data_IF_661489335833
#
_entry.id   IF_661489335833
#
_cell.length_a   1.000
_cell.length_b   1.000
_cell.length_c   1.000
_cell.angle_alpha   90.00
_cell.angle_beta   90.00
_cell.angle_gamma   90.00
#
_symmetry.space_group_name_H-M   'P 1'
#
loop_
_entity.id
_entity.type
_entity.pdbx_description
1 polymer ?
#
# COMPACT_ATOMS: atom_id res chain seq x y z
N UNK A 1 -35.49 23.31 -17.26
CA UNK A 1 -34.22 23.22 -16.16
C UNK A 1 -32.89 22.44 -17.21
N UNK A 2 -31.86 22.85 -17.72
CA UNK A 2 -31.25 22.23 -18.58
C UNK A 2 -30.23 21.60 -17.71
N UNK A 3 -30.13 20.70 -17.71
CA UNK A 3 -28.69 19.60 -16.42
C UNK A 3 -27.46 19.93 -17.15
N UNK A 4 -26.81 21.03 -16.47
CA UNK A 4 -25.17 21.04 -17.23
C UNK A 4 -24.38 19.99 -17.06
N UNK A 5 -23.98 19.35 -18.01
CA UNK A 5 -22.72 18.15 -18.22
C UNK A 5 -22.43 18.18 -17.36
N UNK A 6 -21.78 19.19 -16.39
CA UNK A 6 -20.35 19.06 -15.05
C UNK A 6 -21.27 18.04 -14.23
N UNK A 7 -22.73 18.44 -14.08
CA UNK A 7 -23.62 18.17 -12.85
C UNK A 7 -24.12 16.56 -13.41
N UNK A 8 -24.59 16.47 -14.61
CA UNK A 8 -24.72 14.61 -14.91
C UNK A 8 -23.36 14.57 -14.94
N UNK A 9 -22.64 14.38 -14.80
CA UNK A 9 -21.35 13.41 -15.07
C UNK A 9 -20.61 13.48 -13.25
N UNK A 10 -20.96 14.26 -12.37
CA UNK A 10 -20.78 14.42 -11.02
C UNK A 10 -22.10 13.05 -10.29
N UNK A 11 -22.75 13.34 -10.67
CA UNK A 11 -23.96 12.38 -10.49
C UNK A 11 -23.66 10.78 -10.48
N UNK A 12 -22.83 10.50 -12.06
CA UNK A 12 -22.70 9.47 -12.84
C UNK A 12 -21.56 8.88 -11.81
N UNK A 13 -20.51 9.95 -11.57
CA UNK A 13 -19.10 9.27 -10.50
C UNK A 13 -19.83 9.10 -9.39
N UNK A 14 -20.63 9.59 -8.49
CA UNK A 14 -21.28 9.29 -7.11
C UNK A 14 -22.06 7.86 -7.52
N UNK A 15 -23.04 7.73 -7.95
CA UNK A 15 -23.78 6.33 -8.54
C UNK A 15 -22.64 5.39 -8.60
N UNK A 16 -21.63 5.78 -9.54
CA UNK A 16 -20.64 4.26 -9.88
C UNK A 16 -20.22 4.05 -8.66
N UNK A 17 -19.54 4.82 -7.46
CA UNK A 17 -18.68 4.91 -6.50
C UNK A 17 -19.98 3.93 -5.82
N UNK A 18 -20.75 4.22 -5.29
CA UNK A 18 -21.83 3.89 -4.30
C UNK A 18 -21.80 1.95 -5.19
N UNK A 19 -22.24 1.97 -6.47
CA UNK A 19 -22.07 -0.05 -6.95
C UNK A 19 -20.93 -0.41 -7.56
N UNK A 20 -19.59 0.46 -7.56
CA UNK A 20 -18.32 -0.34 -7.41
C UNK A 20 -18.14 -0.79 -6.15
N UNK A 21 -18.33 -0.08 -5.07
CA UNK A 21 -18.26 -0.46 -3.71
C UNK A 21 -19.27 -1.80 -3.16
N UNK A 22 -20.36 -1.61 -3.47
CA UNK A 22 -20.94 -2.88 -3.11
C UNK A 22 -20.69 -3.76 -3.42
N UNK A 23 -20.52 -3.73 -5.09
CA UNK A 23 -20.77 -4.80 -5.84
C UNK A 23 -19.25 -5.32 -6.49
N UNK A 24 -18.16 -4.43 -6.29
CA UNK A 24 -16.59 -4.29 -6.88
C UNK A 24 -16.85 -4.53 -8.21
N UNK A 25 -15.58 -4.24 -8.97
CA UNK A 25 -15.76 -3.98 -10.40
C UNK A 25 -16.55 -5.15 -11.09
N UNK A 26 -16.00 -6.01 -11.50
CA UNK A 26 -16.75 -7.21 -12.02
C UNK A 26 -17.78 -7.24 -12.10
N UNK A 27 -18.84 -7.40 -11.02
CA UNK A 27 -20.07 -7.06 -10.98
C UNK A 27 -21.04 -5.94 -10.90
N UNK A 28 -20.46 -5.17 -10.91
CA UNK A 28 -20.93 -3.77 -11.05
C UNK A 28 -21.88 -3.69 -12.59
N UNK A 29 -22.94 -2.75 -12.61
CA UNK A 29 -23.55 -2.45 -13.81
C UNK A 29 -23.59 -1.26 -14.22
N UNK A 30 -23.48 -0.49 -15.55
CA UNK A 30 -23.51 0.72 -15.90
C UNK A 30 -25.24 0.72 -16.15
N UNK A 31 -26.44 -0.39 -16.17
CA UNK A 31 -27.43 0.00 -16.19
C UNK A 31 -27.96 0.49 -14.72
N UNK A 32 -27.18 0.19 -13.38
CA UNK A 32 -27.88 0.38 -12.28
C UNK A 32 -27.59 1.43 -11.89
N UNK A 33 -25.94 2.16 -12.42
CA UNK A 33 -25.05 3.30 -12.18
C UNK A 33 -26.32 4.68 -13.00
N UNK A 34 -26.50 4.06 -14.44
CA UNK A 34 -27.09 4.98 -15.33
C UNK A 34 -28.88 5.39 -14.43
N UNK A 35 -29.20 3.98 -13.97
CA UNK A 35 -30.59 4.29 -13.30
C UNK A 35 -30.52 5.26 -11.90
N UNK A 36 -29.53 4.87 -10.68
CA UNK A 36 -29.31 5.36 -9.61
C UNK A 36 -29.07 7.03 -9.95
N UNK A 37 -28.38 7.15 -10.77
CA UNK A 37 -27.41 8.45 -11.24
C UNK A 37 -28.72 9.10 -12.10
N UNK A 38 -29.67 8.71 -12.26
CA UNK A 38 -31.21 9.34 -13.26
C UNK A 38 -30.79 10.05 -14.58
N UNK A 39 -30.16 8.86 -15.39
CA UNK A 39 -29.66 9.00 -16.66
C UNK A 39 -29.46 8.16 -17.45
N UNK A 40 -29.58 8.18 -18.73
CA UNK A 40 -29.53 7.23 -19.73
C UNK A 40 -28.55 6.38 -19.55
N UNK A 41 -28.05 4.58 -19.75
CA UNK A 41 -26.79 4.31 -20.43
C UNK A 41 -25.98 4.68 -21.35
N UNK A 42 -26.35 5.55 -22.61
CA UNK A 42 -26.03 6.02 -23.77
C UNK A 42 -25.36 7.50 -22.64
N UNK A 43 -25.83 8.38 -21.67
CA UNK A 43 -25.42 9.17 -21.40
C UNK A 43 -24.04 8.74 -20.62
N UNK A 44 -24.07 7.76 -19.96
CA UNK A 44 -22.85 7.09 -19.39
C UNK A 44 -21.74 6.65 -20.20
N UNK A 45 -21.92 6.29 -21.10
CA UNK A 45 -21.00 5.98 -22.30
C UNK A 45 -20.76 6.98 -22.99
N UNK A 46 -21.24 8.27 -22.81
CA UNK A 46 -20.82 9.69 -23.72
C UNK A 46 -19.92 10.12 -22.77
N UNK A 47 -20.29 10.25 -21.46
CA UNK A 47 -19.28 11.03 -20.75
C UNK A 47 -17.91 10.08 -19.86
N UNK A 48 -18.51 8.70 -20.77
CA UNK A 48 -16.94 7.94 -19.80
C UNK A 48 -16.23 6.72 -20.61
N UNK A 49 -17.10 6.85 -22.27
CA UNK A 49 -16.78 5.91 -22.93
C UNK A 49 -17.06 4.39 -22.98
N UNK A 50 -16.38 3.78 -21.45
CA UNK A 50 -16.93 2.22 -21.16
C UNK A 50 -16.70 2.60 -19.74
N UNK A 51 -17.48 1.27 -18.94
CA UNK A 51 -16.83 0.63 -17.35
C UNK A 51 -15.95 1.04 -17.38
N UNK A 52 -14.86 0.78 -17.77
CA UNK A 52 -13.25 0.92 -17.67
C UNK A 52 -13.01 2.27 -17.32
N UNK A 53 -13.35 3.51 -18.48
CA UNK A 53 -13.20 4.77 -18.43
C UNK A 53 -13.70 5.49 -17.33
N UNK A 54 -15.18 5.11 -16.72
CA UNK A 54 -15.80 5.53 -15.85
C UNK A 54 -15.40 5.08 -14.26
N UNK A 55 -14.49 3.85 -14.42
CA UNK A 55 -13.77 3.34 -12.86
C UNK A 55 -12.38 4.64 -12.91
N UNK A 56 -11.60 4.31 -14.26
CA UNK A 56 -10.53 5.32 -14.03
C UNK A 56 -10.93 6.87 -13.76
N UNK A 57 -11.70 7.21 -14.28
CA UNK A 57 -11.99 8.85 -13.41
C UNK A 57 -12.81 8.84 -12.38
N UNK A 58 -13.03 7.68 -11.93
CA UNK A 58 -12.96 7.74 -10.19
C UNK A 58 -11.68 7.52 -9.51
N UNK A 59 -10.88 6.40 -9.67
CA UNK A 59 -9.58 5.83 -8.92
C UNK A 59 -8.00 6.41 -9.25
N UNK A 60 -7.81 7.00 -10.69
CA UNK A 60 -6.62 7.37 -11.20
C UNK A 60 -5.85 8.13 -11.37
N UNK A 61 -6.53 9.16 -10.77
CA UNK A 61 -5.58 10.43 -9.72
C UNK A 61 -4.98 10.14 -8.44
N UNK A 62 -6.02 9.38 -7.06
CA UNK A 62 -5.55 8.51 -6.46
C UNK A 62 -4.59 7.74 -6.31
N UNK A 63 -4.70 7.16 -7.34
CA UNK A 63 -4.10 5.72 -7.96
C UNK A 63 -2.37 6.71 -8.20
N UNK A 64 -2.49 7.53 -8.73
CA UNK A 64 -0.99 7.94 -9.16
C UNK A 64 -0.35 8.71 -8.14
N UNK A 65 -1.23 9.38 -6.99
CA UNK A 65 -0.95 10.10 -6.15
C UNK A 65 -0.11 8.87 -5.02
N UNK A 66 -1.16 7.87 -5.00
CA UNK A 66 -0.63 6.96 -4.01
C UNK A 66 0.79 6.37 -4.10
N UNK A 67 1.15 5.78 -5.61
CA UNK A 67 2.20 5.83 -6.39
C UNK A 67 3.37 6.81 -5.92
N UNK A 68 2.95 7.99 -6.28
CA UNK A 68 3.86 9.07 -5.63
C UNK A 68 4.25 9.04 -4.18
N UNK A 69 3.66 9.45 -3.50
CA UNK A 69 3.71 9.12 -1.82
C UNK A 69 4.16 7.86 -1.89
N UNK A 70 4.37 6.71 -2.25
CA UNK A 70 4.96 5.37 -1.65
C UNK A 70 6.29 5.55 -2.80
N UNK A 71 6.86 6.40 -3.49
CA UNK A 71 7.65 6.45 -4.24
C UNK A 71 8.48 7.29 -3.59
N UNK A 72 8.04 8.58 -3.24
CA UNK A 72 8.59 9.86 -2.49
C UNK A 72 9.57 9.17 -0.82
N UNK A 73 10.76 10.07 -0.75
CA UNK A 73 11.62 9.40 0.34
C UNK A 73 12.62 7.71 0.07
N UNK A 74 12.71 7.65 -1.36
CA UNK A 74 13.27 6.94 -1.65
C UNK A 74 14.60 6.75 -2.50
N UNK A 75 14.77 8.42 -2.68
CA UNK A 75 15.79 8.81 -3.51
C UNK A 75 16.83 9.53 -2.87
N UNK A 76 17.19 9.05 -1.93
CA UNK A 76 18.11 9.52 -0.52
C UNK A 76 17.93 10.13 1.01
N UNK A 77 15.97 10.08 1.39
CA UNK A 77 15.84 10.48 2.67
C UNK A 77 14.55 9.79 3.05
N UNK A 78 15.44 8.62 3.47
CA UNK A 78 14.23 8.38 4.76
C UNK A 78 12.99 7.00 4.02
N UNK A 79 13.64 5.29 4.29
CA UNK A 79 12.98 4.84 4.49
C UNK A 79 13.69 3.04 4.26
N UNK A 80 15.25 3.50 3.51
CA UNK A 80 16.39 2.49 3.70
C UNK A 80 16.93 3.10 5.10
N UNK A 81 17.64 2.62 6.13
CA UNK A 81 18.42 2.55 6.96
C UNK A 81 19.60 3.09 5.88
N UNK A 82 20.06 4.54 5.88
CA UNK A 82 21.32 4.64 5.21
C UNK A 82 22.18 3.83 5.46
N UNK A 83 23.09 3.68 3.80
CA UNK A 83 23.97 2.39 3.97
C UNK A 83 25.19 2.75 4.80
N UNK A 84 25.71 4.26 4.70
CA UNK A 84 26.39 4.26 5.90
C UNK A 84 25.70 4.89 7.13
N UNK A 85 25.31 4.21 7.71
CA UNK A 85 24.77 3.85 9.32
C UNK A 85 25.88 2.42 9.92
N UNK A 86 26.55 3.29 10.84
CA UNK A 86 27.95 2.64 11.98
C UNK A 86 26.49 2.00 12.88
N UNK A 87 26.92 0.81 12.91
CA UNK A 87 26.32 -0.28 13.86
C UNK A 87 26.37 0.87 15.31
N UNK A 88 25.98 1.87 15.75
CA UNK A 88 25.86 2.44 17.02
C UNK A 88 24.76 1.95 17.69
N UNK A 89 25.98 1.23 18.38
CA UNK A 89 25.26 0.44 19.99
C UNK A 89 24.33 1.76 20.99
N UNK A 90 23.84 3.07 20.23
CA UNK A 90 23.75 3.68 21.54
C UNK A 90 22.06 3.95 21.22
N UNK A 91 21.62 3.32 20.21
CA UNK A 91 20.04 3.27 20.10
C UNK A 91 19.47 4.24 19.52
N UNK A 92 20.06 5.89 18.98
CA UNK A 92 19.78 6.94 18.43
C UNK A 92 19.59 6.60 16.87
N UNK A 93 20.10 5.50 15.91
CA UNK A 93 19.82 5.26 14.94
C UNK A 93 18.48 4.53 14.64
N UNK A 94 18.39 3.76 15.78
CA UNK A 94 17.06 3.22 15.75
C UNK A 94 15.77 4.01 16.02
N UNK A 95 15.83 4.85 16.71
CA UNK A 95 14.79 6.25 16.77
C UNK A 95 14.60 6.76 15.76
N UNK A 96 15.94 7.48 15.04
CA UNK A 96 15.55 7.85 14.03
C UNK A 96 15.01 7.54 12.70
N UNK A 97 15.55 6.22 12.52
CA UNK A 97 14.51 5.53 11.25
C UNK A 97 13.25 5.19 11.69
N UNK A 98 12.73 4.53 12.83
CA UNK A 98 11.55 4.54 13.78
C UNK A 98 10.75 5.68 13.73
N UNK A 99 11.34 7.21 13.87
CA UNK A 99 10.17 7.85 13.64
C UNK A 99 10.35 8.67 12.35
N UNK A 100 10.83 8.31 11.16
CA UNK A 100 11.23 8.79 9.96
C UNK A 100 9.96 7.59 9.02
N UNK A 101 10.21 6.18 9.35
CA UNK A 101 9.14 4.99 9.09
C UNK A 101 7.69 5.67 9.68
N UNK A 102 7.34 6.42 10.66
CA UNK A 102 6.45 6.74 11.25
C UNK A 102 5.99 7.83 10.49
N UNK A 103 6.59 8.69 10.23
CA UNK A 103 6.01 9.96 9.06
C UNK A 103 5.66 9.57 7.77
N UNK A 104 6.43 9.01 7.04
CA UNK A 104 6.00 8.17 5.58
C UNK A 104 4.40 7.26 6.24
N UNK A 105 4.95 6.58 6.79
CA UNK A 105 2.86 6.01 7.37
C UNK A 105 2.14 6.97 7.58
N UNK A 106 2.75 8.09 8.26
CA UNK A 106 1.65 9.09 9.06
C UNK A 106 0.74 9.61 7.54
N UNK A 107 1.52 10.18 6.46
CA UNK A 107 1.37 10.55 5.36
C UNK A 107 0.91 9.97 3.89
N UNK A 108 1.15 8.47 4.17
CA UNK A 108 0.39 8.00 3.12
C UNK A 108 -1.58 7.29 3.96
N UNK A 109 -1.50 7.21 5.17
CA UNK A 109 -2.53 7.38 5.95
C UNK A 109 -2.99 8.67 5.71
N UNK A 110 -2.60 9.67 5.90
CA UNK A 110 -3.05 10.70 5.65
C UNK A 110 -4.11 11.01 4.25
N UNK A 111 -3.27 10.52 3.25
CA UNK A 111 -3.35 10.72 2.10
C UNK A 111 -4.62 9.28 2.07
N UNK A 112 -4.87 8.28 2.01
CA UNK A 112 -5.87 7.04 2.24
C UNK A 112 -7.11 7.58 2.50
N UNK A 113 -6.92 8.09 3.92
CA UNK A 113 -8.15 8.52 5.24
C UNK A 113 -8.54 9.70 4.20
N UNK A 114 -8.56 10.82 3.55
CA UNK A 114 -8.92 11.88 2.91
C UNK A 114 -9.83 11.27 1.61
N UNK A 115 -9.78 10.44 1.29
CA UNK A 115 -10.22 9.67 0.40
C UNK A 115 -10.14 7.94 0.72
N UNK A 116 -10.70 7.98 1.57
CA UNK A 116 -11.12 6.58 2.21
C UNK A 116 -12.10 5.13 1.21
N UNK A 117 -12.97 5.38 0.34
CA UNK A 117 -14.07 5.19 -0.07
C UNK A 117 -13.40 5.19 -1.36
N UNK A 118 -12.66 5.79 -2.11
CA UNK A 118 -12.11 5.71 -3.14
C UNK A 118 -10.50 4.77 -3.40
N UNK A 119 -9.96 4.61 -1.66
CA UNK A 119 -8.68 3.81 -2.03
C UNK A 119 -9.40 2.15 -1.65
N UNK A 120 -10.62 2.51 -0.62
CA UNK A 120 -10.79 1.05 -0.58
C UNK A 120 -11.38 0.24 -2.10
N UNK A 121 -12.00 1.22 -2.81
CA UNK A 121 -12.34 0.87 -4.34
C UNK A 121 -10.69 0.59 -5.03
N UNK A 122 -10.18 0.75 -4.89
CA UNK A 122 -8.51 0.76 -5.56
C UNK A 122 -7.86 -0.12 -5.06
N UNK A 123 -7.63 -0.16 -3.57
CA UNK A 123 -7.10 -1.44 -3.24
C UNK A 123 -7.61 -2.99 -2.79
N UNK A 124 -9.00 -2.79 -2.70
CA UNK A 124 -9.92 -3.92 -2.49
C UNK A 124 -10.84 -4.38 -3.08
N UNK A 125 -11.07 -3.85 -4.19
CA UNK A 125 -11.87 -3.80 -5.41
C UNK A 125 -12.11 -3.53 -6.44
N UNK A 126 -10.79 -3.69 -7.34
CA UNK A 126 -10.37 -2.99 -8.26
C UNK A 126 -10.04 -4.36 -9.12
N UNK A 127 -11.11 -5.33 -8.84
CA UNK A 127 -9.97 -7.04 -10.20
C UNK A 127 -10.78 -6.43 -11.16
N UNK A 128 -10.11 -7.01 -12.20
CA UNK A 128 -10.77 -7.03 -13.60
C UNK A 128 -10.91 -5.24 -14.18
N UNK A 129 -9.88 -4.78 -13.49
CA UNK A 129 -9.25 -3.24 -13.88
C UNK A 129 -7.68 -3.25 -14.32
N UNK A 130 -7.19 -2.32 -14.91
CA UNK A 130 -5.51 -1.89 -15.23
C UNK A 130 -5.20 -1.52 -13.67
N UNK A 131 -6.11 -1.47 -12.72
CA UNK A 131 -5.30 -1.17 -11.00
C UNK A 131 -5.15 -2.25 -10.48
N UNK A 132 -5.86 -3.54 -10.86
CA UNK A 132 -6.12 -4.69 -10.04
C UNK A 132 -4.47 -5.14 -8.90
N UNK A 133 -3.14 -4.77 -10.74
CA UNK A 133 -2.37 -5.02 -10.23
C UNK A 133 -1.40 -4.15 -9.13
N UNK A 134 -1.76 -2.82 -8.77
CA UNK A 134 -1.47 -2.03 -8.03
C UNK A 134 -0.72 -1.90 -6.51
N UNK A 135 -1.51 -3.23 -5.79
CA UNK A 135 -1.00 -3.68 -4.76
C UNK A 135 0.66 -4.88 -4.80
N UNK A 136 0.64 -5.07 -6.13
CA UNK A 136 1.64 -5.95 -6.70
C UNK A 136 2.80 -5.20 -6.88
N UNK A 137 2.47 -3.71 -7.48
CA UNK A 137 3.28 -2.56 -7.91
C UNK A 137 4.07 -2.20 -7.12
N UNK A 138 2.74 -1.55 -6.08
CA UNK A 138 3.48 -1.10 -4.41
C UNK A 138 4.64 -1.50 -3.86
N UNK A 139 4.29 -3.20 -3.52
CA UNK A 139 5.26 -4.11 -2.98
C UNK A 139 6.42 -4.50 -3.45
N UNK A 140 6.64 -4.37 -5.25
CA UNK A 140 7.24 -4.11 -6.11
C UNK A 140 8.54 -2.87 -5.41
N UNK A 141 7.86 -2.02 -5.64
CA UNK A 141 8.53 -0.23 -5.48
C UNK A 141 9.38 -0.69 -4.21
N UNK A 142 8.53 -0.99 -2.70
CA UNK A 142 8.90 -0.96 -1.38
C UNK A 142 10.34 -2.22 -1.41
N UNK A 143 10.40 -3.47 -2.14
CA UNK A 143 11.41 -4.48 -2.41
C UNK A 143 12.19 -3.86 -2.99
N UNK A 144 12.35 -3.25 -4.35
CA UNK A 144 13.79 -2.26 -4.47
C UNK A 144 14.47 -1.76 -3.63
N UNK A 145 13.58 -0.73 -2.41
CA UNK A 145 14.43 -0.40 -0.95
C UNK A 145 15.10 -1.46 -0.31
N UNK A 146 14.52 -2.77 -0.32
CA UNK A 146 14.67 -3.73 1.05
C UNK A 146 16.47 -3.99 0.03
N UNK A 147 16.61 -4.49 -1.27
CA UNK A 147 17.74 -4.88 -2.23
C UNK A 147 18.78 -4.30 -1.41
N UNK A 148 18.37 -3.21 -1.13
CA UNK A 148 19.93 -2.00 -1.31
C UNK A 148 20.22 -1.87 0.56
N UNK A 149 19.73 -2.98 1.47
CA UNK A 149 20.05 -3.59 2.54
C UNK A 149 21.31 -4.34 2.77
N UNK A 150 22.37 -3.32 3.24
CA UNK A 150 23.53 -4.41 4.04
C UNK A 150 22.83 -6.25 3.90
N UNK A 151 23.66 -6.78 3.88
CA UNK A 151 23.88 -8.08 4.27
C UNK A 151 22.23 -8.99 3.11
N UNK A 152 21.78 -7.64 2.47
CA UNK A 152 21.04 -8.90 0.99
C UNK A 152 21.58 -9.05 0.07
N UNK A 153 21.87 -10.11 -0.22
CA UNK A 153 22.32 -10.45 -1.65
C UNK A 153 21.38 -11.04 -2.87
N UNK A 154 21.89 -11.18 -3.70
CA UNK A 154 21.02 -11.50 -5.27
C UNK A 154 20.48 -13.00 -5.21
N UNK A 155 20.76 -13.72 -3.92
CA UNK A 155 20.15 -14.98 -3.79
C UNK A 155 18.74 -15.46 -3.97
N UNK A 156 18.12 -16.18 -4.59
CA UNK A 156 16.47 -16.70 -4.93
C UNK A 156 16.18 -16.59 -3.27
N UNK A 157 16.65 -16.80 -2.28
CA UNK A 157 16.27 -16.95 -1.21
C UNK A 157 15.64 -15.14 -0.91
N UNK A 158 16.91 -14.31 -0.71
CA UNK A 158 16.86 -12.95 -0.51
C UNK A 158 15.97 -12.14 -1.80
N UNK A 159 15.99 -12.20 -2.72
CA UNK A 159 15.05 -12.15 -3.59
C UNK A 159 13.53 -12.56 -2.86
N UNK A 160 13.18 -13.41 -2.46
CA UNK A 160 11.46 -14.38 -1.92
C UNK A 160 11.38 -13.46 -0.30
N UNK A 161 12.72 -13.14 0.13
CA UNK A 161 12.50 -12.74 1.47
C UNK A 161 12.36 -11.11 1.66
N UNK A 162 12.58 -10.05 0.48
CA UNK A 162 12.19 -8.62 0.57
C UNK A 162 11.08 -8.75 0.03
N UNK A 163 10.44 -9.71 -1.04
CA UNK A 163 9.37 -9.79 -1.61
C UNK A 163 8.13 -9.19 -0.68
N UNK A 164 8.43 -10.91 -0.21
CA UNK A 164 7.20 -11.27 0.94
C UNK A 164 7.24 -9.98 2.07
N UNK A 165 8.26 -9.31 2.23
CA UNK A 165 8.24 -8.24 3.30
C UNK A 165 7.73 -6.89 3.28
N UNK A 166 8.19 -6.71 1.48
CA UNK A 166 7.56 -5.75 1.00
C UNK A 166 6.27 -6.22 1.01
N UNK A 167 5.71 -6.99 0.05
CA UNK A 167 4.39 -7.07 0.48
C UNK A 167 3.37 -7.37 1.45
N UNK A 168 3.65 -7.28 2.71
CA UNK A 168 3.46 -7.74 4.37
C UNK A 168 2.78 -5.98 4.53
N UNK A 169 3.65 -5.38 4.04
CA UNK A 169 2.72 -3.33 4.67
C UNK A 169 2.04 -3.05 3.29
N UNK A 170 2.31 -3.57 2.35
CA UNK A 170 0.63 -3.16 1.81
C UNK A 170 -0.29 -3.63 1.97
N UNK A 171 -0.15 -4.76 1.88
CA UNK A 171 -1.11 -6.14 3.07
C UNK A 171 -2.01 -5.55 4.07
N UNK A 172 -1.00 -5.20 5.10
CA UNK A 172 -1.67 -4.38 6.04
C UNK A 172 -2.29 -3.03 6.04
N UNK A 173 -2.03 -1.90 4.79
CA UNK A 173 -2.90 -1.42 4.45
C UNK A 173 -4.35 -1.51 4.21
N UNK A 174 -4.14 -2.37 3.11
CA UNK A 174 -5.26 -3.26 2.40
C UNK A 174 -6.12 -3.77 3.47
N UNK A 175 -5.39 -4.70 4.32
CA UNK A 175 -6.46 -5.17 5.60
C UNK A 175 -7.30 -4.06 6.39
N UNK A 176 -6.22 -2.76 6.53
CA UNK A 176 -6.79 -1.45 7.81
C UNK A 176 -8.31 -1.55 6.79
N UNK A 177 -8.05 -1.15 5.40
CA UNK A 177 -9.37 -0.48 4.33
C UNK A 177 -10.66 -1.67 4.47
N UNK A 178 -10.11 -2.72 4.39
CA UNK A 178 -11.21 -4.05 4.62
C UNK A 178 -11.86 -4.66 5.65
N UNK A 179 -11.23 -4.51 6.86
CA UNK A 179 -11.90 -4.38 8.02
C UNK A 179 -12.51 -3.02 8.65
N UNK A 180 -12.40 -2.11 7.79
CA UNK A 180 -13.10 -0.87 8.10
C UNK A 180 -12.47 0.04 9.35
N UNK A 181 -10.81 0.09 9.49
CA UNK A 181 -10.65 0.60 10.75
C UNK A 181 -10.97 2.39 10.89
N UNK A 182 -11.18 2.60 11.34
CA UNK A 182 -11.30 4.29 11.82
C UNK A 182 -9.62 4.95 11.58
N UNK A 183 -9.52 6.07 10.65
CA UNK A 183 -8.53 6.70 10.71
C UNK A 183 -7.25 6.57 11.95
N UNK A 184 -8.01 6.68 13.18
CA UNK A 184 -7.09 6.61 14.33
C UNK A 184 -6.93 5.10 15.01
N UNK A 185 -7.34 4.62 14.30
CA UNK A 185 -7.31 2.90 14.55
C UNK A 185 -6.26 2.16 13.85
N UNK A 186 -6.64 2.58 12.31
CA UNK A 186 -5.53 2.15 11.41
C UNK A 186 -4.30 2.91 11.54
N UNK A 187 -4.16 4.17 12.34
CA UNK A 187 -2.84 4.35 12.83
C UNK A 187 -2.34 3.98 14.04
N UNK A 188 -2.67 3.42 14.81
CA UNK A 188 -2.24 2.47 15.87
C UNK A 188 -1.89 1.38 15.35
N UNK A 189 -2.89 0.56 14.31
CA UNK A 189 -2.54 -0.23 14.09
C UNK A 189 -0.83 -0.28 12.62
N UNK A 190 -1.15 0.01 11.60
CA UNK A 190 0.02 0.40 11.12
C UNK A 190 1.36 0.83 11.82
N UNK A 191 1.49 1.64 12.94
CA UNK A 191 2.40 2.09 13.73
C UNK A 191 2.89 0.67 14.67
N UNK A 192 2.38 -0.03 14.54
CA UNK A 192 2.43 -1.16 15.69
C UNK A 192 3.57 -2.28 13.63
N UNK A 193 2.49 -1.99 13.23
CA UNK A 193 3.30 -3.34 11.92
C UNK A 193 4.44 -2.47 11.92
N UNK A 194 4.69 -1.12 11.46
CA UNK A 194 5.84 -0.69 11.20
C UNK A 194 7.11 -0.93 12.47
N UNK A 195 6.49 -0.66 13.03
CA UNK A 195 7.63 -1.06 14.62
C UNK A 195 8.17 -2.65 14.34
N UNK A 196 7.46 -3.88 14.48
CA UNK A 196 7.81 -5.02 14.27
C UNK A 196 8.57 -5.08 12.61
N UNK A 197 7.90 -4.48 12.10
CA UNK A 197 9.01 -4.55 10.47
C UNK A 197 10.26 -4.39 10.75
N UNK A 198 10.44 -2.69 11.39
CA UNK A 198 11.89 -2.67 11.69
C UNK A 198 12.98 -3.11 12.40
N UNK A 199 12.02 -3.41 13.46
CA UNK A 199 12.88 -4.90 14.75
C UNK A 199 12.83 -6.01 13.59
N UNK A 200 12.08 -6.31 13.10
CA UNK A 200 12.57 -7.48 12.35
C UNK A 200 13.50 -7.54 11.45
N UNK A 201 13.82 -6.51 11.01
CA UNK A 201 14.73 -5.45 9.55
C UNK A 201 16.12 -5.81 10.84
N UNK A 202 16.35 -5.20 11.97
CA UNK A 202 17.07 -5.32 12.40
C UNK A 202 17.93 -6.27 13.25
N UNK A 203 16.51 -7.74 13.62
CA UNK A 203 17.09 -8.41 13.73
C UNK A 203 17.62 -9.55 12.70
N UNK A 204 17.52 -9.50 11.41
CA UNK A 204 18.10 -9.77 10.24
C UNK A 204 19.36 -9.28 9.39
N UNK A 205 19.53 -8.21 10.29
CA UNK A 205 20.96 -7.16 9.32
C UNK A 205 22.19 -7.30 10.21
N UNK A 206 21.67 -7.50 11.48
CA UNK A 206 22.62 -7.83 12.84
C UNK A 206 23.77 -8.88 12.91
N UNK A 207 24.78 -9.04 13.57
CA UNK A 207 25.54 -9.90 13.55
C UNK A 207 24.90 -11.08 14.07
N UNK A 208 25.21 -12.09 13.35
CA UNK A 208 24.65 -13.49 13.48
C UNK A 208 25.09 -13.83 14.74
N UNK A 209 23.69 -14.16 16.15
CA UNK A 209 24.31 -14.90 17.11
C UNK A 209 25.37 -15.69 17.17
N UNK A 210 26.14 -16.12 17.38
CA UNK A 210 27.62 -16.89 17.47
C UNK A 210 26.61 -18.55 17.52
N UNK A 211 27.30 -19.27 16.93
CA UNK A 211 26.21 -20.40 17.08
C UNK A 211 26.97 -21.16 18.25
N UNK A 212 25.50 -21.49 19.18
CA UNK A 212 25.94 -22.22 20.57
C UNK A 212 27.32 -22.99 20.06
N UNK A 213 28.78 -23.30 21.15
CA UNK A 213 29.81 -24.62 20.58
C UNK A 213 28.74 -25.49 20.96
N UNK A 214 28.86 -26.73 19.89
CA UNK A 214 28.74 -27.93 20.26
C UNK A 214 29.20 -28.50 21.41
N UNK A 215 28.14 -28.90 22.58
CA UNK A 215 28.02 -29.66 23.41
C UNK A 215 29.44 -30.59 23.42
N UNK A 216 30.77 -30.38 24.01
CA UNK A 216 32.09 -31.12 24.01
C UNK A 216 31.23 -32.67 24.56
N UNK A 217 31.55 -33.70 23.76
CA UNK A 217 31.84 -34.71 23.46
C UNK A 217 32.59 -35.44 24.80
N UNK A 218 32.16 -35.65 26.00
CA UNK A 218 33.06 -35.62 27.29
C UNK A 218 33.34 -37.33 26.85
N UNK A 219 34.68 -37.41 26.77
CA UNK A 219 35.25 -38.58 26.66
C UNK A 219 35.34 -38.74 28.32
N UNK A 220 34.73 -40.65 28.18
CA UNK A 220 34.44 -41.62 29.20
C UNK A 220 35.55 -42.09 29.23
N UNK A 221 36.26 -42.38 30.64
CA UNK A 221 37.70 -43.45 30.38
C UNK A 221 36.88 -44.63 31.22
#
# INVERSE_FOLDING_TARGET
MGHSPARTRARILEAALAEFRDRGYERAGLRRIAAAARVTTGAVYNHFGSKEGLFDALVGESAAELVAAWTAGRDGDAGTPPADMPADRTGRSADRTAAFSADRTGRILDLVYSRVEIFELLLCRARGTGYERLPEQLARIEAEAYRRLPGITDSAADRLLVRTLAASGVEALRAALEHRLTRPEARRYMERIARFRLAGWAGLLGPTPASEPAPETGDRP
#
